data_IF_554730168074
#
_entry.id   IF_554730168074
#
_cell.length_a   1.000
_cell.length_b   1.000
_cell.length_c   1.000
_cell.angle_alpha   90.00
_cell.angle_beta   90.00
_cell.angle_gamma   90.00
#
_symmetry.space_group_name_H-M   'P 1'
#
loop_
_entity.id
_entity.type
_entity.pdbx_description
1 polymer ?
#
# COMPACT_ATOMS: atom_id res chain seq x y z
N UNK A 1 21.67 -14.87 5.66
CA UNK A 1 21.46 -16.30 4.82
C UNK A 1 20.57 -16.75 5.66
N UNK A 2 20.02 -17.74 5.56
CA UNK A 2 19.30 -19.43 5.97
C UNK A 2 19.51 -19.20 7.42
N UNK A 3 20.60 -19.63 7.19
CA UNK A 3 21.84 -20.04 8.61
C UNK A 3 21.31 -18.69 9.84
N UNK A 4 21.27 -17.47 9.19
CA UNK A 4 20.97 -16.61 10.18
C UNK A 4 19.15 -16.73 10.53
N UNK A 5 18.08 -17.64 9.72
CA UNK A 5 16.87 -17.19 10.10
C UNK A 5 16.47 -18.62 11.47
N UNK A 6 17.93 -19.25 12.07
CA UNK A 6 17.85 -20.38 12.99
C UNK A 6 16.47 -21.15 12.50
N UNK A 7 15.85 -21.59 13.76
CA UNK A 7 15.20 -22.78 13.39
C UNK A 7 13.99 -22.27 12.62
N UNK A 8 13.79 -22.82 10.93
CA UNK A 8 12.86 -22.43 10.10
C UNK A 8 11.53 -23.40 10.30
N UNK A 9 11.46 -24.01 11.69
CA UNK A 9 10.17 -25.02 11.62
C UNK A 9 9.13 -24.24 12.43
N UNK A 10 8.98 -22.96 12.85
CA UNK A 10 8.27 -22.04 13.24
C UNK A 10 7.99 -21.39 12.49
N UNK A 11 7.76 -21.33 10.54
CA UNK A 11 7.15 -20.59 9.98
C UNK A 11 6.32 -21.42 8.99
N UNK A 12 4.68 -20.92 9.15
CA UNK A 12 3.77 -21.66 8.63
C UNK A 12 3.64 -21.37 7.20
N UNK A 13 4.01 -22.18 6.13
CA UNK A 13 4.05 -21.95 4.47
C UNK A 13 2.75 -21.81 4.23
N UNK A 14 2.12 -20.71 3.34
CA UNK A 14 3.57 -20.10 2.22
C UNK A 14 3.78 -18.93 3.45
N UNK A 15 4.91 -18.47 2.59
CA UNK A 15 5.69 -17.20 3.75
C UNK A 15 6.16 -16.15 2.26
N UNK A 16 6.16 -15.33 2.72
CA UNK A 16 6.89 -14.05 1.86
C UNK A 16 8.54 -13.64 2.01
N UNK A 17 8.97 -14.20 1.34
CA UNK A 17 10.66 -13.42 1.10
C UNK A 17 10.26 -12.09 0.20
N UNK A 18 11.32 -11.07 0.94
CA UNK A 18 11.42 -9.41 0.29
C UNK A 18 12.94 -8.88 1.13
N UNK A 19 13.09 -8.19 0.09
CA UNK A 19 14.59 -7.12 0.13
C UNK A 19 14.10 -6.16 1.22
N UNK A 20 14.82 -5.79 2.14
CA UNK A 20 14.64 -4.95 3.71
C UNK A 20 14.23 -3.69 3.07
N UNK A 21 14.50 -3.16 1.83
CA UNK A 21 14.80 -1.65 1.67
C UNK A 21 14.66 -1.48 0.23
N UNK A 22 13.86 -2.28 -0.39
CA UNK A 22 13.29 -1.95 -1.99
C UNK A 22 11.38 -1.90 -1.56
N UNK A 23 11.10 -1.10 -3.05
CA UNK A 23 9.90 -0.78 -3.38
C UNK A 23 9.60 -1.36 -4.62
N UNK A 24 7.99 -1.41 -4.86
CA UNK A 24 7.40 -1.79 -5.70
C UNK A 24 7.49 -2.94 -6.00
N UNK A 25 7.33 -4.06 -5.25
CA UNK A 25 7.73 -5.64 -5.81
C UNK A 25 8.94 -6.13 -6.25
N UNK A 26 9.75 -5.33 -6.03
CA UNK A 26 11.08 -5.98 -6.58
C UNK A 26 11.80 -7.07 -5.59
N UNK A 27 12.12 -7.99 -6.34
CA UNK A 27 12.24 -9.17 -5.38
C UNK A 27 11.66 -10.09 -4.44
N UNK A 28 10.59 -9.64 -4.33
CA UNK A 28 9.26 -10.48 -3.47
C UNK A 28 9.32 -11.97 -4.25
N UNK A 29 8.99 -12.55 -3.58
CA UNK A 29 8.54 -14.09 -3.91
C UNK A 29 8.02 -15.31 -2.91
N UNK A 30 6.80 -15.66 -2.88
CA UNK A 30 6.01 -16.24 -2.22
C UNK A 30 6.46 -17.66 -2.57
N UNK A 31 7.18 -17.98 -0.92
CA UNK A 31 7.80 -19.42 -1.14
C UNK A 31 6.43 -20.21 -0.34
N UNK A 32 6.15 -20.98 -1.26
CA UNK A 32 5.42 -23.03 -0.49
C UNK A 32 6.24 -23.95 0.60
N UNK A 33 7.38 -24.15 0.05
CA UNK A 33 8.16 -25.23 0.65
C UNK A 33 9.34 -24.90 1.64
N UNK A 34 10.07 -25.50 2.59
CA UNK A 34 11.37 -25.17 3.28
C UNK A 34 12.32 -25.12 2.38
N UNK A 35 12.20 -26.03 1.18
CA UNK A 35 13.46 -26.42 0.78
C UNK A 35 13.54 -24.92 -0.54
N UNK A 36 12.59 -24.13 -1.19
CA UNK A 36 13.22 -23.39 -1.87
C UNK A 36 13.49 -21.95 -1.00
N UNK A 37 13.31 -21.73 0.37
CA UNK A 37 13.76 -20.64 0.90
C UNK A 37 14.93 -20.29 0.94
N UNK A 38 15.98 -21.13 0.81
CA UNK A 38 17.51 -20.51 0.74
C UNK A 38 17.55 -19.68 -0.66
N UNK A 39 17.12 -20.35 -2.02
CA UNK A 39 17.45 -19.63 -3.17
C UNK A 39 16.64 -18.30 -3.37
N UNK A 40 15.24 -18.74 -2.46
CA UNK A 40 14.02 -16.82 -2.41
C UNK A 40 14.92 -16.00 -1.44
N UNK A 41 15.90 -16.42 -0.71
CA UNK A 41 16.70 -15.50 0.03
C UNK A 41 17.23 -14.61 -0.19
N UNK A 42 18.12 -15.49 -1.21
CA UNK A 42 19.66 -15.19 -2.06
C UNK A 42 18.90 -14.32 -2.96
N UNK A 43 17.81 -14.58 -3.85
CA UNK A 43 17.46 -13.70 -5.21
C UNK A 43 17.50 -12.31 -4.54
N UNK A 44 16.38 -12.50 -3.22
CA UNK A 44 15.94 -10.68 -1.99
C UNK A 44 16.69 -10.49 -2.20
N UNK A 45 17.60 -11.16 -1.25
CA UNK A 45 19.03 -10.36 -0.59
C UNK A 45 19.92 -9.39 -1.91
N UNK A 46 20.24 -10.22 -3.19
CA UNK A 46 20.65 -9.73 -4.33
C UNK A 46 20.25 -8.01 -5.21
N UNK A 47 18.64 -8.11 -4.52
CA UNK A 47 18.14 -6.84 -4.69
C UNK A 47 18.00 -5.61 -3.96
N UNK A 48 18.80 -5.95 -2.50
CA UNK A 48 18.79 -5.34 -1.32
C UNK A 48 20.12 -4.56 -1.61
N UNK A 49 20.03 -3.29 -1.28
CA UNK A 49 21.40 -2.70 -1.09
C UNK A 49 22.20 -2.76 0.06
N UNK A 50 21.65 -3.21 1.17
CA UNK A 50 22.14 -3.73 2.67
C UNK A 50 22.23 -5.44 2.14
N UNK A 51 22.13 -6.13 0.91
CA UNK A 51 22.13 -6.95 1.07
C UNK A 51 21.26 -8.38 2.06
N UNK A 52 19.79 -7.46 2.84
CA UNK A 52 19.34 -8.11 2.96
C UNK A 52 18.03 -9.13 2.75
N UNK A 53 17.46 -9.83 3.21
CA UNK A 53 15.83 -10.06 2.98
C UNK A 53 15.37 -10.21 4.34
N UNK A 54 13.68 -10.39 4.29
CA UNK A 54 13.17 -10.63 5.61
C UNK A 54 11.67 -11.99 5.10
N UNK A 55 11.70 -12.34 6.12
CA UNK A 55 11.08 -13.82 5.68
C UNK A 55 9.80 -13.56 6.65
N UNK A 56 8.79 -13.56 5.97
CA UNK A 56 7.14 -12.89 6.83
C UNK A 56 6.42 -13.89 6.36
N UNK A 57 5.50 -14.34 7.25
CA UNK A 57 3.78 -14.65 7.48
C UNK A 57 3.52 -14.32 5.82
N UNK A 58 2.92 -15.15 5.58
CA UNK A 58 2.04 -14.76 3.87
C UNK A 58 0.24 -14.49 4.30
N UNK A 59 -0.12 -13.06 4.38
CA UNK A 59 -1.58 -13.39 4.67
C UNK A 59 -2.48 -13.07 3.67
N UNK A 60 -3.07 -13.87 4.05
CA UNK A 60 -4.32 -14.20 2.64
C UNK A 60 -5.08 -13.29 2.44
N UNK A 61 -6.02 -12.75 1.63
CA UNK A 61 -6.50 -11.77 1.46
C UNK A 61 -6.67 -11.03 0.58
N UNK A 62 -7.68 -10.16 -0.29
CA UNK A 62 -7.47 -8.63 -1.21
C UNK A 62 -6.78 -7.87 0.12
N UNK A 63 -5.75 -7.11 -1.01
CA UNK A 63 -4.83 -6.32 -0.38
C UNK A 63 -5.14 -4.25 -0.62
N UNK A 64 -5.12 -3.70 0.01
CA UNK A 64 -5.12 -2.53 0.54
C UNK A 64 -4.33 -1.27 0.53
N UNK A 65 -4.54 -0.34 0.88
CA UNK A 65 -3.30 0.47 1.43
C UNK A 65 -4.43 1.25 2.16
N UNK A 66 -3.89 2.35 3.15
CA UNK A 66 -4.76 3.81 3.48
C UNK A 66 -3.43 4.92 3.55
N UNK A 67 -4.01 6.01 3.56
CA UNK A 67 -3.38 7.14 3.75
C UNK A 67 -3.97 7.91 4.79
N UNK A 68 -2.63 8.07 6.00
CA UNK A 68 -2.81 8.70 7.20
C UNK A 68 -2.21 10.24 6.83
N UNK A 69 -3.12 11.45 8.03
CA UNK A 69 -2.06 12.49 8.28
C UNK A 69 -1.81 12.37 9.83
N UNK A 70 -0.87 12.97 10.31
CA UNK A 70 -0.65 12.91 11.91
C UNK A 70 -0.53 13.94 11.96
N UNK A 71 -0.36 14.63 13.17
CA UNK A 71 -0.38 15.96 13.75
C UNK A 71 -0.39 15.90 15.26
N UNK A 72 0.99 16.17 15.94
CA UNK A 72 0.72 15.98 17.74
C UNK A 72 0.58 14.14 17.77
N UNK A 73 0.37 13.47 17.46
CA UNK A 73 0.34 12.15 17.52
C UNK A 73 -1.42 11.79 17.21
N UNK A 74 -1.91 12.87 17.25
CA UNK A 74 -3.20 12.68 16.08
C UNK A 74 -3.43 11.98 15.01
N UNK A 75 -4.23 11.06 14.94
CA UNK A 75 -4.02 10.45 13.53
C UNK A 75 -5.26 10.59 12.79
N UNK A 76 -5.37 10.59 11.43
CA UNK A 76 -6.34 11.21 10.32
C UNK A 76 -6.69 10.35 9.58
N UNK A 77 -7.42 9.18 9.70
CA UNK A 77 -7.20 8.20 7.95
C UNK A 77 -7.93 9.12 6.88
N UNK A 78 -7.21 9.32 6.15
CA UNK A 78 -8.36 10.00 4.91
C UNK A 78 -8.88 9.34 3.81
N UNK A 79 -8.70 7.69 3.58
CA UNK A 79 -9.08 7.05 2.48
C UNK A 79 -8.14 5.70 2.42
N UNK A 80 -8.86 4.75 1.73
CA UNK A 80 -8.60 3.48 1.76
C UNK A 80 -8.71 3.21 0.25
N UNK A 81 -7.48 2.72 -0.35
CA UNK A 81 -7.04 2.51 -1.62
C UNK A 81 -7.19 0.95 -1.62
N UNK A 82 -7.75 0.53 -2.98
CA UNK A 82 -7.83 -1.14 -3.02
C UNK A 82 -6.84 -1.15 -4.05
N UNK A 83 -5.60 -1.94 -4.42
CA UNK A 83 -4.67 -2.64 -5.09
C UNK A 83 -5.34 -3.50 -5.58
N UNK A 84 -4.68 -3.45 -7.23
CA UNK A 84 -4.65 -4.47 -7.94
C UNK A 84 -3.11 -4.89 -8.21
N UNK A 85 -2.94 -6.11 -8.39
CA UNK A 85 -2.24 -6.81 -8.89
C UNK A 85 -1.87 -8.07 -9.50
N UNK A 86 -0.85 -8.30 -10.00
CA UNK A 86 -0.78 -9.81 -11.01
C UNK A 86 -1.11 -11.11 -10.10
N UNK A 87 -0.83 -10.72 -8.83
CA UNK A 87 -0.86 -11.81 -7.90
C UNK A 87 0.43 -12.51 -8.05
N UNK A 88 0.22 -13.83 -6.90
CA UNK A 88 1.58 -14.44 -7.42
C UNK A 88 2.37 -15.08 -8.39
N UNK A 89 3.37 -14.78 -8.48
CA UNK A 89 4.46 -14.91 -7.85
C UNK A 89 4.91 -13.72 -7.21
N UNK A 90 4.65 -12.46 -8.24
CA UNK A 90 5.54 -11.10 -8.07
C UNK A 90 4.33 -10.07 -7.62
N UNK A 91 3.35 -10.26 -7.47
CA UNK A 91 2.57 -9.37 -7.36
C UNK A 91 2.80 -7.85 -7.70
N UNK A 92 2.69 -8.04 -9.29
CA UNK A 92 3.42 -6.57 -9.54
C UNK A 92 1.80 -5.45 -9.41
N UNK A 93 1.99 -4.26 -8.98
CA UNK A 93 0.79 -3.58 -8.94
C UNK A 93 0.30 -3.11 -10.68
N UNK A 94 -1.13 -3.42 -10.44
CA UNK A 94 -1.45 -3.04 -12.23
C UNK A 94 -2.60 -1.85 -11.69
N UNK A 95 -2.77 -1.36 -10.85
CA UNK A 95 -3.69 -0.03 -10.50
C UNK A 95 -4.38 0.03 -8.57
N UNK A 96 -4.48 1.19 -8.89
CA UNK A 96 -5.05 1.67 -7.55
C UNK A 96 -6.64 2.39 -7.62
N UNK A 97 -7.75 2.02 -6.90
CA UNK A 97 -8.78 2.52 -6.65
C UNK A 97 -9.40 3.84 -5.09
N UNK A 98 -9.52 4.73 -5.68
CA UNK A 98 -10.14 5.33 -4.10
C UNK A 98 -11.74 5.92 -3.99
N UNK A 99 -12.29 5.48 -3.48
CA UNK A 99 -12.54 4.71 -1.98
C UNK A 99 -12.26 3.61 -2.41
N UNK A 100 -11.84 2.95 -1.67
CA UNK A 100 -12.12 0.83 -1.66
C UNK A 100 -13.38 0.20 -1.87
N UNK A 101 -14.50 1.28 -1.18
CA UNK A 101 -15.36 0.24 -0.99
C UNK A 101 -15.85 -0.31 0.26
N UNK A 102 -14.88 -0.32 1.55
CA UNK A 102 -15.65 -0.81 2.37
C UNK A 102 -16.74 -0.72 3.13
N UNK A 103 -17.03 -1.38 4.06
CA UNK A 103 -18.23 -1.36 5.13
C UNK A 103 -17.61 -0.59 6.24
N UNK A 104 -18.33 0.28 6.47
CA UNK A 104 -18.24 0.95 7.88
C UNK A 104 -17.92 0.10 9.00
N UNK A 105 -17.79 -0.99 8.81
CA UNK A 105 -17.05 -2.14 9.88
C UNK A 105 -15.50 -2.57 10.20
N UNK A 106 -15.38 -2.88 8.56
CA UNK A 106 -14.54 -2.87 8.18
C UNK A 106 -12.96 -1.71 8.31
N UNK A 107 -13.67 -0.26 8.09
CA UNK A 107 -13.67 0.65 8.39
C UNK A 107 -12.85 1.07 9.67
N UNK A 108 -13.88 1.09 10.42
CA UNK A 108 -13.89 1.39 11.87
C UNK A 108 -12.02 0.09 12.36
N UNK A 109 -12.17 -0.92 11.76
CA UNK A 109 -11.45 -2.06 12.58
C UNK A 109 -9.59 -1.54 11.52
N UNK A 110 -10.06 -1.22 10.32
CA UNK A 110 -8.51 -0.63 9.63
C UNK A 110 -8.12 0.85 10.47
N UNK A 111 -8.86 1.59 10.77
CA UNK A 111 -8.57 3.09 11.81
C UNK A 111 -8.37 2.59 12.72
N UNK A 112 -8.77 1.46 13.67
CA UNK A 112 -8.54 0.95 14.78
C UNK A 112 -6.67 0.47 14.72
N UNK A 113 -6.55 -0.49 13.82
CA UNK A 113 -5.74 -0.97 13.58
C UNK A 113 -4.26 -0.02 13.44
N UNK A 114 -4.69 0.17 12.44
CA UNK A 114 -3.44 1.38 11.88
C UNK A 114 -3.66 2.37 12.51
N UNK A 115 -4.20 3.04 13.16
CA UNK A 115 -3.80 4.01 14.87
C UNK A 115 -3.22 4.02 15.81
N UNK A 116 -3.08 2.33 16.19
CA UNK A 116 -2.22 2.22 17.11
C UNK A 116 -0.97 1.46 16.73
N UNK A 117 -0.68 0.57 15.29
CA UNK A 117 0.76 0.80 14.75
C UNK A 117 1.12 2.20 14.71
N UNK A 118 0.51 2.92 14.23
CA UNK A 118 1.35 4.51 13.92
C UNK A 118 1.56 4.89 15.34
N UNK A 119 0.94 4.47 16.01
CA UNK A 119 1.20 5.25 17.61
C UNK A 119 2.87 4.28 18.37
N UNK A 120 2.49 2.88 17.98
CA UNK A 120 3.93 1.65 18.37
C UNK A 120 4.97 2.42 17.57
N UNK A 121 4.58 2.98 16.16
CA UNK A 121 6.20 3.51 15.90
C UNK A 121 6.11 4.54 15.87
N UNK A 122 5.61 5.44 17.08
CA UNK A 122 6.16 7.01 17.29
C UNK A 122 5.51 7.84 16.38
N UNK A 123 4.66 7.36 15.52
CA UNK A 123 4.92 8.33 13.89
C UNK A 123 3.84 9.18 15.03
N UNK A 124 4.14 10.56 14.91
CA UNK A 124 3.59 11.89 15.60
C UNK A 124 2.86 13.10 14.86
N UNK A 125 3.89 13.02 13.49
CA UNK A 125 3.99 14.05 11.87
C UNK A 125 3.95 13.27 10.81
N UNK A 126 3.49 14.17 9.94
CA UNK A 126 3.27 13.91 8.58
C UNK A 126 2.33 12.96 8.27
N UNK A 127 3.17 12.58 6.89
CA UNK A 127 1.78 11.60 6.09
C UNK A 127 2.35 10.32 6.37
N UNK A 128 1.40 8.92 6.36
CA UNK A 128 2.26 7.99 6.63
C UNK A 128 0.62 6.88 5.28
N UNK A 129 1.46 6.15 4.53
CA UNK A 129 1.13 5.14 3.60
C UNK A 129 1.24 3.55 4.42
N UNK A 130 0.36 3.07 4.86
CA UNK A 130 0.22 1.95 5.17
C UNK A 130 -0.80 0.61 4.19
N UNK A 131 0.22 -0.04 4.25
CA UNK A 131 -0.39 -1.28 3.71
C UNK A 131 -0.94 -2.54 4.05
N UNK A 132 -1.62 -3.01 3.98
CA UNK A 132 -2.48 -4.41 4.65
C UNK A 132 -3.11 -5.16 3.63
N UNK A 133 -3.67 -6.05 4.46
CA UNK A 133 -4.76 -7.01 3.98
C UNK A 133 -6.08 -7.56 4.82
N UNK A 134 -7.05 -7.96 3.89
CA UNK A 134 -8.21 -8.18 5.09
C UNK A 134 -7.86 -9.57 4.64
N UNK A 135 -7.57 -10.45 6.25
CA UNK A 135 -8.12 -11.73 5.76
C UNK A 135 -9.34 -12.08 5.83
N UNK A 136 -9.63 -13.65 5.18
CA UNK A 136 -10.84 -14.28 5.15
C UNK A 136 -11.75 -14.26 6.64
N UNK A 137 -11.37 -14.04 7.69
CA UNK A 137 -11.71 -13.91 9.15
C UNK A 137 -12.43 -12.57 9.34
N UNK A 138 -11.97 -11.74 8.25
CA UNK A 138 -12.40 -10.29 8.44
C UNK A 138 -11.37 -9.09 9.75
N UNK A 139 -10.29 -9.91 9.64
CA UNK A 139 -9.25 -9.31 10.64
C UNK A 139 -8.08 -8.28 9.27
N UNK A 140 -7.26 -7.28 10.29
CA UNK A 140 -6.30 -6.80 9.35
C UNK A 140 -4.89 -7.05 9.43
N UNK A 141 -4.41 -7.52 8.80
CA UNK A 141 -2.88 -7.42 8.36
C UNK A 141 -2.04 -6.86 7.88
N UNK A 142 -1.41 -6.25 8.54
CA UNK A 142 -0.17 -5.12 8.64
C UNK A 142 0.45 -5.53 7.42
N UNK A 143 1.09 -5.49 6.12
CA UNK A 143 2.45 -5.44 5.54
C UNK A 143 3.54 -4.63 5.24
N UNK A 144 2.95 -3.74 5.38
CA UNK A 144 4.59 -2.31 5.53
C UNK A 144 3.49 -0.91 5.94
N UNK A 145 4.11 -0.38 6.50
CA UNK A 145 3.95 1.13 7.23
C UNK A 145 5.14 2.08 6.76
N UNK A 146 4.75 3.43 6.00
CA UNK A 146 5.81 4.20 5.46
C UNK A 146 5.76 5.42 5.81
N UNK A 147 6.74 6.47 6.16
CA UNK A 147 6.31 7.34 7.13
C UNK A 147 6.02 8.28 6.01
N UNK A 148 5.17 7.83 4.52
CA UNK A 148 5.16 9.21 3.60
C UNK A 148 3.53 9.02 3.00
N UNK A 149 3.73 9.86 1.82
CA UNK A 149 2.78 9.89 1.28
C UNK A 149 2.72 8.36 0.34
N UNK A 150 1.88 7.51 -0.05
CA UNK A 150 1.51 6.75 -0.96
C UNK A 150 2.16 6.76 -2.39
N UNK A 151 2.73 6.00 -3.25
CA UNK A 151 3.28 6.20 -4.50
C UNK A 151 2.28 6.05 -5.69
N UNK A 152 2.94 6.12 -6.88
CA UNK A 152 1.51 6.32 -7.92
C UNK A 152 0.66 6.70 -7.74
N UNK A 153 0.77 8.14 -8.04
CA UNK A 153 -0.03 8.95 -7.88
C UNK A 153 -1.37 9.02 -6.82
N UNK A 154 -0.98 7.87 -5.80
CA UNK A 154 -2.25 7.77 -4.55
C UNK A 154 -1.96 9.18 -4.07
N UNK A 155 -1.14 9.71 -3.19
CA UNK A 155 -1.15 10.72 -2.48
C UNK A 155 -0.56 12.13 -3.17
N UNK A 156 -0.68 12.15 -4.55
CA UNK A 156 -0.19 13.26 -5.21
C UNK A 156 -1.62 13.72 -5.70
N UNK A 157 -2.50 12.65 -6.18
CA UNK A 157 -3.59 12.97 -7.02
C UNK A 157 -4.99 11.82 -6.71
N UNK A 158 -4.82 10.80 -6.42
CA UNK A 158 -6.31 9.97 -5.98
C UNK A 158 -6.83 10.11 -4.89
N UNK A 159 -5.65 10.66 -3.45
CA UNK A 159 -6.52 11.17 -2.02
C UNK A 159 -7.30 12.43 -2.22
N UNK A 160 -7.03 13.67 -3.14
CA UNK A 160 -7.97 14.67 -3.19
C UNK A 160 -8.79 14.54 -3.82
N UNK A 161 -8.97 13.30 -4.97
CA UNK A 161 -9.92 13.35 -6.19
C UNK A 161 -11.30 12.61 -5.10
N UNK A 162 -10.32 11.52 -4.02
CA UNK A 162 -11.69 10.71 -3.66
C UNK A 162 -12.22 11.65 -2.65
N UNK A 163 -11.47 12.79 -2.05
CA UNK A 163 -12.00 12.66 -0.63
C UNK A 163 -11.97 14.40 -0.43
N UNK A 164 -11.84 14.92 -1.42
CA UNK A 164 -11.97 16.56 -1.94
C UNK A 164 -10.75 17.58 -0.83
N UNK A 165 -9.67 16.50 0.15
CA UNK A 165 -8.97 17.31 1.04
C UNK A 165 -7.42 16.85 -0.01
N UNK A 166 -7.06 18.35 0.28
CA UNK A 166 -5.27 18.31 -0.58
C UNK A 166 -4.67 17.64 0.20
N UNK A 167 -4.29 16.69 0.46
CA UNK A 167 -2.95 15.91 0.95
C UNK A 167 -1.63 16.45 0.71
N UNK A 168 -1.57 16.82 -0.35
CA UNK A 168 -0.13 17.48 -0.17
C UNK A 168 -0.04 18.45 0.39
N UNK A 169 -0.79 19.56 0.35
CA UNK A 169 -1.27 20.28 1.00
C UNK A 169 -0.97 20.35 2.61
N UNK A 170 -1.63 19.28 3.00
CA UNK A 170 -1.72 18.52 4.02
C UNK A 170 -0.59 18.65 4.92
N UNK A 171 0.70 18.01 4.11
CA UNK A 171 1.03 17.50 4.14
C UNK A 171 2.64 18.55 4.59
N UNK A 172 2.51 19.67 3.35
CA UNK A 172 3.40 20.85 3.61
C UNK A 172 2.86 21.85 5.07
N UNK A 173 2.06 21.56 4.95
CA UNK A 173 1.44 22.62 6.72
C UNK A 173 1.78 21.74 7.86
N UNK A 174 2.21 20.36 7.75
CA UNK A 174 2.67 19.78 8.93
C UNK A 174 4.17 19.51 9.02
N UNK A 175 4.32 20.11 7.86
CA UNK A 175 6.69 20.43 7.82
C UNK A 175 6.32 21.70 8.08
N UNK A 176 5.88 22.42 8.00
CA UNK A 176 5.64 23.92 8.38
C UNK A 176 5.51 23.93 10.04
N UNK A 177 5.08 22.91 10.29
CA UNK A 177 5.12 22.91 12.20
C UNK A 177 3.28 23.38 12.02
N UNK A 178 2.36 23.72 11.28
CA UNK A 178 0.95 23.62 11.24
C UNK A 178 0.47 22.98 11.34
N UNK A 179 -1.18 23.05 11.74
CA UNK A 179 -2.05 21.77 11.93
C UNK A 179 -2.45 21.53 10.63
N UNK A 180 -2.70 20.32 10.38
CA UNK A 180 -3.04 20.30 8.56
C UNK A 180 -4.82 21.00 8.59
N UNK A 181 -4.82 21.30 7.88
CA UNK A 181 -6.64 21.37 7.21
C UNK A 181 -6.61 20.69 6.44
N UNK A 182 -7.79 20.28 6.57
CA UNK A 182 -9.04 18.61 6.18
C UNK A 182 -10.06 18.66 5.92
N UNK A 183 -10.13 20.61 5.61
CA UNK A 183 -11.05 21.06 4.91
C UNK A 183 -11.79 20.41 3.39
N UNK A 184 -12.68 19.99 2.63
CA UNK A 184 -12.58 19.41 1.12
C UNK A 184 -12.82 20.83 -0.01
N UNK A 185 -12.19 20.79 -1.28
CA UNK A 185 -12.24 21.72 -1.94
C UNK A 185 -12.83 21.60 -3.25
N UNK A 186 -12.69 20.32 -3.13
CA UNK A 186 -13.22 19.29 -4.21
C UNK A 186 -14.71 18.30 -3.76
N UNK A 187 -15.39 18.24 -5.00
CA UNK A 187 -16.77 17.11 -4.25
C UNK A 187 -16.00 16.09 -4.45
N UNK A 188 -15.90 14.44 -3.78
CA UNK A 188 -15.36 13.88 -3.67
C UNK A 188 -15.74 12.56 -4.74
N UNK A 189 -14.81 12.54 -5.31
CA UNK A 189 -15.29 11.30 -6.67
C UNK A 189 -14.43 9.78 -6.87
N UNK A 190 -15.25 8.89 -7.42
CA UNK A 190 -14.28 7.36 -7.35
C UNK A 190 -13.54 7.88 -8.21
N UNK A 191 -12.03 7.46 -7.51
CA UNK A 191 -10.97 8.02 -8.39
C UNK A 191 -9.59 6.60 -8.84
N UNK A 192 -9.26 6.62 -10.24
CA UNK A 192 -8.37 5.25 -9.92
C UNK A 192 -7.38 5.89 -10.75
N UNK A 193 -6.09 5.17 -10.29
CA UNK A 193 -5.15 4.72 -11.50
C UNK A 193 -4.72 2.98 -12.59
N UNK A 194 -4.66 3.37 -13.55
CA UNK A 194 -4.53 1.70 -14.18
C UNK A 194 -3.18 2.04 -15.00
N UNK A 195 -2.54 1.02 -15.16
CA UNK A 195 -1.15 0.91 -15.74
C UNK A 195 -1.02 0.32 -16.80
N UNK A 196 -0.76 0.41 -17.96
CA UNK A 196 -0.97 0.07 -19.12
C UNK A 196 0.44 -0.83 -19.55
N UNK A 197 0.24 -1.94 -19.49
CA UNK A 197 1.02 -2.97 -20.00
C UNK A 197 0.80 -3.73 -20.91
N UNK A 198 -0.44 -3.88 -21.35
CA UNK A 198 -0.57 -5.28 -22.66
C UNK A 198 -1.49 -4.12 -23.37
N UNK A 199 -1.39 -5.10 -24.40
CA UNK A 199 -2.46 -4.46 -25.62
C UNK A 199 -3.96 -4.12 -25.27
N UNK A 200 -4.58 -5.47 -24.37
CA UNK A 200 -6.04 -5.48 -23.66
C UNK A 200 -6.19 -3.79 -23.07
N UNK A 201 -4.92 -3.28 -22.42
CA UNK A 201 -5.12 -2.34 -21.56
C UNK A 201 -5.00 -1.07 -22.26
N UNK A 202 -4.09 -0.76 -23.38
CA UNK A 202 -4.37 0.08 -24.63
C UNK A 202 -5.28 0.29 -25.28
N UNK A 203 -6.36 -1.00 -25.80
CA UNK A 203 -7.59 -1.11 -26.32
C UNK A 203 -8.43 -0.11 -25.56
N UNK A 204 -9.02 -0.59 -23.94
CA UNK A 204 -9.22 0.06 -23.53
C UNK A 204 -9.05 1.55 -23.10
N UNK A 205 -8.01 1.91 -22.94
CA UNK A 205 -7.34 3.23 -22.97
C UNK A 205 -8.33 4.15 -24.01
N UNK A 206 -8.14 3.26 -25.32
CA UNK A 206 -8.45 3.85 -26.30
C UNK A 206 -9.55 4.09 -26.37
N UNK A 207 -10.83 3.22 -25.98
CA UNK A 207 -12.64 3.33 -25.91
C UNK A 207 -12.45 4.43 -24.65
N UNK A 208 -11.84 4.15 -23.68
CA UNK A 208 -12.49 5.73 -22.64
C UNK A 208 -12.18 6.98 -23.00
N UNK A 209 -10.64 6.92 -24.01
CA UNK A 209 -10.50 7.99 -24.77
C UNK A 209 -11.40 8.81 -25.78
N UNK A 210 -12.35 7.39 -26.54
CA UNK A 210 -13.15 7.98 -27.84
C UNK A 210 -14.72 8.15 -26.59
N UNK A 211 -15.26 7.50 -25.80
CA UNK A 211 -16.07 7.25 -24.88
C UNK A 211 -16.28 8.59 -23.87
N UNK A 212 -15.10 8.59 -23.34
CA UNK A 212 -15.23 9.28 -21.65
C UNK A 212 -13.69 10.35 -21.39
N UNK A 213 -13.66 11.41 -22.79
CA UNK A 213 -12.24 11.71 -22.56
C UNK A 213 -12.10 12.81 -21.63
N UNK A 214 -13.24 13.00 -20.89
CA UNK A 214 -13.41 14.18 -19.61
C UNK A 214 -13.28 13.10 -18.20
N UNK A 215 -12.80 12.03 -18.03
CA UNK A 215 -12.85 10.95 -17.52
C UNK A 215 -11.24 10.30 -16.99
N UNK A 216 -10.48 11.02 -17.74
CA UNK A 216 -9.18 10.93 -18.49
C UNK A 216 -8.22 11.82 -17.84
N UNK A 217 -7.05 11.88 -17.38
CA UNK A 217 -6.12 12.54 -16.89
C UNK A 217 -4.76 11.66 -16.74
N UNK A 218 -3.64 11.99 -17.71
CA UNK A 218 -2.78 11.10 -17.67
C UNK A 218 -1.30 12.04 -16.89
N UNK A 219 -0.36 10.97 -16.47
CA UNK A 219 0.31 11.33 -15.37
C UNK A 219 1.48 11.07 -15.85
#
# INVERSE_FOLDING_TARGET
SVDELGDCSQFTFPVIVKPTDRSGSRGITKVYKKEDLAEAIDNSSAYSFEKKAIVEEYIEGPEFSCECISYNGEHHLLTVTQKFTTGAPHFIETGHMEPAGLSDVVMAKVKEVIFKALDALQIKYGASHSEFRLTPNGDIGIIEIGSRMGGDCIGSDLVHLSTGIDFVKAVIEVAAGQKPSLEKDLEPKTAAIRFVFTKKDIDILNEIKEKHPENLNFV
#
